data_IF_085530176947
#
_entry.id   IF_085530176947
#
_cell.length_a   1.000
_cell.length_b   1.000
_cell.length_c   1.000
_cell.angle_alpha   90.00
_cell.angle_beta   90.00
_cell.angle_gamma   90.00
#
_symmetry.space_group_name_H-M   'P 1'
#
loop_
_entity.id
_entity.type
_entity.pdbx_description
1 polymer ?
#
# COMPACT_ATOMS: atom_id res chain seq x y z
N UNK A 1 6.31 12.30 5.85
CA UNK A 1 5.92 11.05 6.60
C UNK A 1 6.60 10.09 5.23
N UNK A 2 6.73 8.93 6.61
CA UNK A 2 6.87 7.67 5.55
C UNK A 2 6.51 6.79 6.41
N UNK A 3 5.95 5.63 5.70
CA UNK A 3 4.92 4.90 5.97
C UNK A 3 5.09 3.53 5.65
N UNK A 4 4.91 2.38 6.24
CA UNK A 4 4.49 0.95 5.88
C UNK A 4 3.64 0.67 5.79
N UNK A 5 2.27 -0.05 4.74
CA UNK A 5 1.65 -0.55 5.15
C UNK A 5 1.91 -2.39 4.68
N UNK A 6 1.41 -2.96 5.89
CA UNK A 6 1.52 -4.25 6.23
C UNK A 6 0.58 -5.70 5.98
N UNK A 7 1.23 -6.49 5.61
CA UNK A 7 -0.15 -7.73 5.44
C UNK A 7 -1.34 -7.51 5.00
N UNK A 8 -1.57 -6.85 3.95
CA UNK A 8 -2.44 -5.97 3.15
C UNK A 8 -2.60 -7.22 1.92
N UNK A 9 -4.17 -7.29 1.35
CA UNK A 9 -4.23 -7.74 0.32
C UNK A 9 -4.02 -7.09 -0.69
N UNK A 10 -2.99 -6.68 -1.44
CA UNK A 10 -2.60 -5.69 -2.49
C UNK A 10 -3.50 -5.83 -3.30
N UNK A 11 -3.99 -4.92 -4.30
CA UNK A 11 -5.06 -4.90 -5.64
C UNK A 11 -3.86 -3.28 -6.63
N UNK A 12 -3.47 -4.77 -7.39
CA UNK A 12 -2.94 -3.57 -8.00
C UNK A 12 -3.92 -3.25 -9.31
N UNK A 13 -3.99 -1.93 -10.37
CA UNK A 13 -4.01 -1.57 -11.31
C UNK A 13 -4.12 -2.51 -12.14
N UNK A 14 -3.00 -3.36 -12.68
CA UNK A 14 -2.80 -4.37 -13.77
C UNK A 14 -2.08 -5.78 -12.36
N UNK A 15 -2.38 -6.63 -12.93
CA UNK A 15 -2.18 -8.10 -12.26
C UNK A 15 -3.09 -8.70 -11.48
N UNK A 16 -2.77 -10.01 -10.94
CA UNK A 16 -3.61 -10.53 -9.90
C UNK A 16 -3.90 -9.58 -8.42
N UNK A 17 -4.50 -9.83 -7.43
CA UNK A 17 -4.72 -9.36 -5.90
C UNK A 17 -3.43 -10.72 -5.45
N UNK A 18 -2.11 -9.76 -4.08
CA UNK A 18 -1.80 -10.55 -3.58
C UNK A 18 -1.12 -10.05 -2.18
N UNK A 19 -1.20 -10.98 -1.23
CA UNK A 19 -0.57 -10.99 0.05
C UNK A 19 0.76 -9.64 -0.24
N UNK A 20 0.80 -8.86 0.71
CA UNK A 20 1.96 -7.83 1.02
C UNK A 20 1.75 -6.72 1.65
N UNK A 21 2.77 -6.06 1.32
CA UNK A 21 3.15 -4.74 1.84
C UNK A 21 3.59 -3.59 0.67
N UNK A 22 3.00 -2.60 1.52
CA UNK A 22 3.66 -0.79 0.28
C UNK A 22 4.55 -0.15 1.61
N UNK A 23 5.76 0.37 0.82
CA UNK A 23 6.74 0.62 1.61
C UNK A 23 6.31 2.73 0.50
N UNK A 24 5.39 3.23 1.35
CA UNK A 24 5.54 5.00 1.08
C UNK A 24 7.05 6.19 1.98
N UNK A 25 7.65 6.32 0.65
CA UNK A 25 8.33 7.16 1.39
C UNK A 25 8.58 8.24 0.72
N UNK A 26 8.68 10.07 1.18
CA UNK A 26 8.33 11.05 0.71
C UNK A 26 6.67 11.15 -0.27
N UNK A 27 6.17 10.49 0.22
CA UNK A 27 4.65 10.71 0.00
C UNK A 27 4.35 9.76 -1.85
N UNK A 28 5.38 9.22 -2.06
CA UNK A 28 6.03 8.26 -3.55
C UNK A 28 6.09 6.85 -2.98
N UNK A 29 5.31 5.24 -3.91
CA UNK A 29 5.35 4.54 -3.27
C UNK A 29 6.95 4.11 -3.53
N UNK A 30 7.52 3.64 -2.73
CA UNK A 30 9.00 3.42 -2.89
C UNK A 30 9.13 2.27 -3.38
N UNK A 31 8.57 1.03 -2.35
CA UNK A 31 8.11 -0.48 -2.56
C UNK A 31 7.18 -1.13 -2.50
N UNK A 32 6.73 -2.08 -3.25
CA UNK A 32 5.48 -3.54 -3.12
C UNK A 32 6.20 -4.54 -3.13
N UNK A 33 6.12 -5.42 -2.54
CA UNK A 33 6.36 -6.56 -2.34
C UNK A 33 5.69 -7.38 -1.28
N UNK A 34 5.68 -8.58 -0.86
CA UNK A 34 5.39 -10.12 -0.48
C UNK A 34 5.69 -9.14 1.43
N UNK A 35 6.94 -9.48 2.07
CA UNK A 35 7.60 -8.96 2.41
C UNK A 35 8.19 -7.64 2.63
N UNK A 36 8.20 -6.68 3.28
CA UNK A 36 9.14 -5.60 3.56
C UNK A 36 9.49 -5.28 4.58
N UNK A 37 11.08 -4.97 4.89
CA UNK A 37 11.71 -4.55 5.90
C UNK A 37 12.13 -3.28 5.84
N UNK A 38 11.59 -2.45 6.86
CA UNK A 38 11.92 -0.55 7.08
C UNK A 38 11.85 -0.08 7.84
N UNK A 39 12.87 0.67 8.50
CA UNK A 39 12.93 1.15 9.77
C UNK A 39 12.74 2.87 9.58
N UNK A 40 12.80 3.94 10.64
CA UNK A 40 11.97 4.78 10.94
C UNK A 40 10.90 4.97 10.27
N UNK A 41 10.36 4.07 10.06
CA UNK A 41 8.71 4.37 9.24
C UNK A 41 7.31 3.91 10.15
N UNK A 42 6.45 4.88 10.52
CA UNK A 42 5.04 4.73 10.84
C UNK A 42 4.68 2.77 10.02
N UNK A 43 4.05 2.29 11.07
CA UNK A 43 3.40 1.03 10.42
C UNK A 43 2.18 0.83 10.80
N UNK A 44 1.57 0.60 9.49
CA UNK A 44 -0.09 0.28 9.97
C UNK A 44 -0.32 -1.20 9.17
N UNK A 45 -0.99 -2.23 10.13
CA UNK A 45 -1.42 -3.63 9.89
C UNK A 45 -2.19 -3.85 9.42
N UNK A 46 -2.39 -3.97 7.92
CA UNK A 46 -3.77 -4.14 7.23
C UNK A 46 -4.09 -5.70 7.39
N UNK A 47 -3.94 -6.92 8.18
CA UNK A 47 -4.33 -8.09 8.06
C UNK A 47 -5.71 -8.16 8.31
N UNK A 48 -6.18 -8.63 6.93
CA UNK A 48 -7.09 -8.88 6.72
C UNK A 48 -8.23 -7.76 6.18
N UNK A 49 -7.02 -6.59 5.63
CA UNK A 49 -7.62 -5.97 5.15
C UNK A 49 -7.65 -5.74 3.33
N UNK A 50 -7.89 -4.77 2.44
CA UNK A 50 -7.42 -4.66 1.09
C UNK A 50 -6.89 -3.26 1.09
N UNK A 51 -5.64 -3.15 0.14
CA UNK A 51 -5.31 -2.27 -0.12
C UNK A 51 -5.89 -1.68 -1.50
N UNK A 52 -5.69 -0.55 -2.17
CA UNK A 52 -6.11 -0.41 -3.45
C UNK A 52 -5.37 0.87 -3.97
N UNK A 53 -5.38 1.04 -5.22
CA UNK A 53 -5.15 2.53 -5.26
C UNK A 53 -6.19 3.61 -4.98
N UNK A 54 -5.76 4.63 -4.57
CA UNK A 54 -6.55 5.84 -4.77
C UNK A 54 -7.96 6.32 -6.21
N UNK A 55 -9.12 6.37 -5.19
CA UNK A 55 -10.18 5.89 -6.40
C UNK A 55 -9.88 7.39 -6.60
N UNK A 56 -10.31 7.72 -7.94
CA UNK A 56 -10.64 9.15 -8.73
C UNK A 56 -11.96 9.31 -8.72
N UNK A 57 -12.67 10.13 -8.68
CA UNK A 57 -14.00 10.86 -8.65
C UNK A 57 -13.88 11.70 -10.00
N UNK A 58 -14.03 11.27 -11.10
CA UNK A 58 -14.13 11.79 -12.72
C UNK A 58 -15.16 12.87 -12.36
N UNK A 59 -16.36 12.88 -11.44
CA UNK A 59 -17.39 14.08 -11.77
C UNK A 59 -17.80 14.20 -10.62
N UNK A 60 -17.35 15.43 -10.08
CA UNK A 60 -17.56 16.07 -8.94
C UNK A 60 -18.43 17.78 -9.24
N UNK A 61 -19.28 17.79 -8.40
CA UNK A 61 -19.91 19.32 -8.33
C UNK A 61 -20.02 20.42 -7.74
#
# INVERSE_FOLDING_TARGET
MDLLLKAGTVYPITGAPFKGDILIRNGKIQQVAENIHAENVEVIDATGKYIFPGFVDAHSH
#
